data_IF_105729545181
#
_entry.id   IF_105729545181
#
_cell.length_a   1.000
_cell.length_b   1.000
_cell.length_c   1.000
_cell.angle_alpha   90.00
_cell.angle_beta   90.00
_cell.angle_gamma   90.00
#
_symmetry.space_group_name_H-M   'P 1'
#
loop_
_entity.id
_entity.type
_entity.pdbx_description
1 polymer ?
#
# COMPACT_ATOMS: atom_id res chain seq x y z
N UNK A 1 -42.86 15.82 -38.14
CA UNK A 1 -42.36 14.72 -36.57
C UNK A 1 -41.04 14.80 -36.43
N UNK A 2 -40.99 15.93 -34.92
CA UNK A 2 -39.70 16.16 -34.64
C UNK A 2 -38.85 15.15 -34.11
N UNK A 3 -37.81 14.42 -34.14
CA UNK A 3 -36.80 13.57 -33.38
C UNK A 3 -36.33 14.07 -32.47
N UNK A 4 -36.33 14.62 -31.71
CA UNK A 4 -35.74 15.77 -30.39
C UNK A 4 -34.44 15.11 -30.12
N UNK A 5 -33.18 16.41 -30.55
CA UNK A 5 -32.13 15.88 -30.14
C UNK A 5 -31.42 15.67 -28.46
N UNK A 6 -31.49 14.53 -28.50
CA UNK A 6 -30.35 13.70 -27.15
C UNK A 6 -29.16 13.89 -27.16
N UNK A 7 -28.38 15.36 -27.36
CA UNK A 7 -27.56 15.58 -26.39
C UNK A 7 -27.36 16.16 -25.04
N UNK A 8 -27.32 15.35 -24.43
CA UNK A 8 -27.31 15.98 -23.03
C UNK A 8 -26.14 17.02 -22.85
N UNK A 9 -26.40 18.11 -22.74
CA UNK A 9 -25.39 19.33 -22.81
C UNK A 9 -24.45 19.04 -21.48
N UNK A 10 -23.20 18.68 -21.86
CA UNK A 10 -22.19 18.77 -21.42
C UNK A 10 -21.96 20.08 -20.25
N UNK A 11 -22.06 19.44 -18.76
CA UNK A 11 -22.25 20.66 -17.71
C UNK A 11 -20.35 21.51 -17.83
N UNK A 12 -20.83 22.70 -17.98
CA UNK A 12 -19.51 23.78 -18.86
C UNK A 12 -18.90 23.38 -17.36
N UNK A 13 -19.42 23.25 -16.14
CA UNK A 13 -18.02 23.29 -15.11
C UNK A 13 -18.55 21.27 -14.41
N UNK A 14 -17.08 21.43 -14.20
CA UNK A 14 -16.49 19.73 -13.48
C UNK A 14 -16.73 19.46 -11.70
N UNK A 15 -17.88 18.50 -11.64
CA UNK A 15 -18.29 19.05 -10.43
C UNK A 15 -17.45 17.78 -9.83
N UNK A 16 -16.65 16.84 -10.01
CA UNK A 16 -16.43 15.44 -9.82
C UNK A 16 -14.65 16.10 -9.33
N UNK A 17 -14.28 15.98 -8.25
CA UNK A 17 -13.01 16.58 -7.34
C UNK A 17 -11.63 15.60 -8.57
N UNK A 18 -10.35 16.26 -9.19
CA UNK A 18 -8.93 15.21 -9.24
C UNK A 18 -8.23 15.20 -8.01
N UNK A 19 -8.34 14.06 -7.52
CA UNK A 19 -6.81 13.79 -6.87
C UNK A 19 -5.70 13.32 -7.57
N UNK A 20 -4.35 13.78 -7.65
CA UNK A 20 -3.26 13.11 -8.35
C UNK A 20 -2.11 13.30 -6.99
N UNK A 21 -1.74 11.74 -7.33
CA UNK A 21 -0.28 11.39 -6.40
C UNK A 21 0.91 12.13 -7.05
N UNK A 22 1.33 13.01 -5.85
CA UNK A 22 2.88 13.24 -6.33
C UNK A 22 4.52 13.04 -6.05
N UNK A 23 4.90 12.20 -6.84
CA UNK A 23 6.09 11.33 -6.74
C UNK A 23 7.29 12.44 -7.38
N UNK A 24 8.25 11.60 -7.92
CA UNK A 24 9.89 11.80 -8.63
C UNK A 24 9.23 12.78 -9.64
N UNK A 25 7.86 11.62 -10.78
CA UNK A 25 7.90 12.25 -11.91
C UNK A 25 7.16 13.54 -12.18
N UNK A 26 6.33 14.10 -10.89
CA UNK A 26 5.50 15.19 -10.81
C UNK A 26 5.84 16.26 -9.54
N UNK A 27 6.88 16.45 -9.04
CA UNK A 27 7.27 17.04 -7.94
C UNK A 27 8.16 18.71 -8.06
N UNK A 28 8.30 18.79 -9.24
CA UNK A 28 8.60 19.76 -10.10
C UNK A 28 7.28 20.97 -9.30
N UNK A 29 7.72 22.08 -9.43
CA UNK A 29 7.40 23.21 -9.29
C UNK A 29 6.19 23.41 -10.69
N UNK A 30 7.07 23.50 -12.45
CA UNK A 30 6.34 23.12 -13.59
C UNK A 30 5.31 22.58 -13.87
N UNK A 31 5.71 21.17 -13.10
CA UNK A 31 4.41 19.51 -13.47
C UNK A 31 3.24 20.16 -12.85
N UNK A 32 3.92 20.16 -11.09
CA UNK A 32 2.59 21.05 -10.45
C UNK A 32 1.72 21.62 -11.11
N UNK A 33 2.34 22.77 -11.82
CA UNK A 33 1.64 23.69 -12.85
C UNK A 33 0.89 23.32 -13.51
N UNK A 34 1.53 22.55 -14.40
CA UNK A 34 0.87 21.51 -15.64
C UNK A 34 -0.44 20.96 -14.97
N UNK A 35 -0.24 20.45 -14.13
CA UNK A 35 -1.60 19.25 -13.13
C UNK A 35 -2.51 20.01 -12.80
N UNK A 36 -2.16 21.74 -12.23
CA UNK A 36 -3.16 22.19 -11.73
C UNK A 36 -4.29 22.45 -13.12
N UNK A 37 -3.21 23.23 -14.36
CA UNK A 37 -3.82 23.64 -15.43
C UNK A 37 -4.66 22.72 -16.07
N UNK A 38 -4.37 21.24 -15.84
CA UNK A 38 -4.85 19.95 -16.19
C UNK A 38 -6.61 19.73 -15.66
N UNK A 39 -6.39 20.40 -14.32
CA UNK A 39 -7.54 20.05 -13.40
C UNK A 39 -7.29 19.45 -12.37
N UNK A 40 -6.32 19.25 -11.66
CA UNK A 40 -6.14 18.60 -10.00
C UNK A 40 -6.51 19.59 -8.76
N UNK A 41 -7.57 18.88 -8.27
CA UNK A 41 -8.04 19.93 -6.98
C UNK A 41 -7.06 19.60 -5.76
N UNK A 42 -6.57 18.23 -5.50
CA UNK A 42 -6.19 17.82 -4.22
C UNK A 42 -4.89 17.13 -4.91
N UNK A 43 -3.65 17.77 -4.33
CA UNK A 43 -2.15 16.85 -4.33
C UNK A 43 -2.51 16.07 -2.84
N UNK A 44 -2.08 14.74 -3.39
CA UNK A 44 -1.93 13.43 -2.70
C UNK A 44 -0.40 13.17 -2.01
N UNK A 45 0.28 13.29 -0.67
CA UNK A 45 1.63 13.01 -0.28
C UNK A 45 1.34 11.82 0.19
N UNK A 46 1.93 10.54 -0.21
CA UNK A 46 1.94 9.35 0.19
C UNK A 46 3.28 9.46 1.25
N UNK A 47 2.93 9.12 2.18
CA UNK A 47 3.74 8.73 3.39
C UNK A 47 4.53 7.97 3.55
N UNK A 48 4.00 6.50 2.50
CA UNK A 48 4.90 5.37 2.66
C UNK A 48 5.87 5.66 2.04
N UNK A 49 6.32 6.25 1.55
CA UNK A 49 7.43 6.83 0.18
C UNK A 49 8.03 8.30 0.69
N UNK A 50 9.16 8.32 0.32
CA UNK A 50 9.93 9.51 0.58
C UNK A 50 9.94 10.12 2.28
N UNK A 51 10.85 10.91 2.56
CA UNK A 51 10.89 11.83 3.77
C UNK A 51 9.97 12.73 4.07
N UNK A 52 10.24 13.51 5.30
CA UNK A 52 9.42 14.52 5.66
C UNK A 52 9.96 16.25 5.03
N UNK A 53 11.41 15.74 4.34
CA UNK A 53 12.30 16.90 3.74
C UNK A 53 11.64 16.84 2.35
N UNK A 54 11.46 15.89 1.56
CA UNK A 54 11.31 15.65 0.33
C UNK A 54 9.62 16.21 0.09
N UNK A 55 8.77 15.50 1.20
CA UNK A 55 7.21 16.48 0.92
C UNK A 55 7.15 17.58 1.54
N UNK A 56 8.29 17.99 2.31
CA UNK A 56 8.06 19.49 2.80
C UNK A 56 8.58 20.46 1.35
N UNK A 57 9.04 20.28 0.67
CA UNK A 57 9.60 21.04 -0.85
C UNK A 57 8.65 21.09 -1.45
N UNK A 58 7.69 19.62 -1.84
CA UNK A 58 6.74 19.60 -2.45
C UNK A 58 5.47 20.62 -1.85
N UNK A 59 5.04 20.60 -0.77
CA UNK A 59 4.26 21.55 0.02
C UNK A 59 4.24 22.85 0.03
N UNK A 60 5.59 23.13 -0.14
CA UNK A 60 6.50 24.59 -0.67
C UNK A 60 5.73 25.46 -1.61
N UNK A 61 5.87 24.15 -2.53
CA UNK A 61 5.73 24.55 -3.83
C UNK A 61 4.78 24.45 -4.66
N UNK A 62 3.77 23.76 -3.77
CA UNK A 62 2.31 23.73 -4.00
C UNK A 62 1.43 24.97 -3.40
N UNK A 63 2.06 25.28 -2.09
CA UNK A 63 1.62 27.07 -1.29
C UNK A 63 2.09 27.95 -2.39
N UNK A 64 3.04 27.77 -3.23
CA UNK A 64 3.64 28.61 -3.87
C UNK A 64 2.71 28.98 -4.98
N UNK A 65 2.47 27.90 -5.84
CA UNK A 65 1.56 28.17 -7.02
C UNK A 65 0.26 28.36 -6.56
N UNK A 66 -0.64 27.80 -5.40
CA UNK A 66 -1.46 28.38 -4.73
C UNK A 66 -1.93 30.12 -4.74
N UNK A 67 -1.29 31.03 -5.01
CA UNK A 67 -0.73 32.68 -4.27
C UNK A 67 -1.20 33.09 -5.82
N UNK A 68 -1.12 32.01 -6.98
CA UNK A 68 -1.07 32.63 -7.60
C UNK A 68 -2.44 32.18 -8.52
N UNK A 69 -3.12 31.14 -8.27
CA UNK A 69 -4.40 29.99 -8.49
C UNK A 69 -6.05 30.82 -8.32
N UNK A 70 -6.49 30.96 -9.15
CA UNK A 70 -8.21 31.50 -8.59
C UNK A 70 -8.64 30.15 -7.36
N UNK A 71 -8.47 29.36 -8.14
CA UNK A 71 -8.66 27.92 -7.10
C UNK A 71 -7.26 26.98 -6.76
N UNK A 72 -7.50 27.11 -5.03
CA UNK A 72 -6.15 26.42 -4.39
C UNK A 72 -6.54 24.83 -4.48
N UNK A 73 -4.93 24.25 -4.84
CA UNK A 73 -5.13 23.41 -4.76
C UNK A 73 -4.65 22.48 -3.46
N UNK A 74 -6.02 21.78 -2.55
CA UNK A 74 -5.68 21.00 -1.72
C UNK A 74 -4.59 20.36 -1.42
N UNK A 75 -4.07 20.05 -0.21
CA UNK A 75 -2.87 18.97 0.10
C UNK A 75 -3.66 17.83 1.12
N UNK A 76 -3.23 16.80 0.40
CA UNK A 76 -4.04 15.61 1.38
C UNK A 76 -2.70 14.85 1.76
N UNK A 77 -2.62 15.02 3.16
CA UNK A 77 -0.86 13.68 3.64
C UNK A 77 -1.84 12.63 3.60
N UNK A 78 -1.08 11.11 3.09
CA UNK A 78 -2.22 9.86 2.87
C UNK A 78 -0.99 8.87 4.20
N UNK A 79 -1.32 8.68 5.12
CA UNK A 79 -0.34 7.98 6.00
C UNK A 79 -0.37 6.40 5.68
N UNK A 80 0.81 6.44 6.12
CA UNK A 80 1.35 4.82 5.79
C UNK A 80 0.13 4.10 6.07
N UNK A 81 -0.17 3.86 7.67
CA UNK A 81 -1.17 3.03 8.55
C UNK A 81 -0.38 2.25 9.13
N UNK A 82 -1.01 0.56 9.76
CA UNK A 82 -0.16 -0.43 10.01
C UNK A 82 -0.45 -1.27 8.86
N UNK A 83 0.86 -1.84 8.66
CA UNK A 83 0.79 -2.43 7.80
C UNK A 83 1.77 -4.03 8.08
N UNK A 84 1.16 -5.39 7.75
CA UNK A 84 1.85 -6.65 7.97
C UNK A 84 2.62 -6.61 6.47
N UNK A 85 3.95 -7.38 6.76
CA UNK A 85 5.60 -7.16 5.91
C UNK A 85 6.14 -8.44 6.44
N UNK A 86 6.37 -8.94 5.31
CA UNK A 86 7.96 -10.03 5.76
C UNK A 86 9.18 -9.37 6.33
N UNK A 87 9.56 -9.91 7.04
CA UNK A 87 11.45 -9.22 7.42
C UNK A 87 12.30 -9.25 6.23
N UNK A 88 13.87 -8.91 6.95
CA UNK A 88 14.31 -9.37 5.75
C UNK A 88 15.11 -10.53 5.58
N UNK A 89 14.60 -10.97 4.34
CA UNK A 89 15.76 -11.74 4.13
C UNK A 89 16.77 -11.92 3.07
N UNK A 90 18.05 -12.96 3.49
CA UNK A 90 19.25 -12.85 3.20
C UNK A 90 19.35 -13.08 1.22
N UNK A 91 18.38 -13.96 0.88
CA UNK A 91 18.40 -14.17 -0.85
C UNK A 91 16.77 -14.28 -0.88
N UNK A 92 16.32 -14.36 -2.18
CA UNK A 92 15.01 -14.23 -2.39
C UNK A 92 14.88 -15.80 -2.43
N UNK A 93 13.82 -16.11 -1.80
CA UNK A 93 13.43 -17.45 -2.00
C UNK A 93 12.51 -17.71 -2.81
N UNK A 94 12.19 -19.04 -3.47
CA UNK A 94 11.67 -19.15 -4.73
C UNK A 94 10.54 -20.43 -4.37
N UNK A 95 9.64 -19.72 -4.01
CA UNK A 95 8.35 -21.10 -3.50
C UNK A 95 8.05 -21.87 -4.96
N UNK A 96 7.77 -23.00 -4.51
CA UNK A 96 6.83 -23.52 -5.79
C UNK A 96 5.34 -24.16 -5.02
N UNK A 97 4.10 -24.29 -5.95
CA UNK A 97 3.22 -24.23 -5.63
C UNK A 97 2.96 -26.28 -4.59
N UNK A 98 2.62 -26.39 -3.85
CA UNK A 98 2.38 -27.72 -2.80
C UNK A 98 3.27 -27.44 -1.48
N UNK A 99 4.58 -27.07 -2.05
CA UNK A 99 5.84 -26.74 -0.77
C UNK A 99 5.01 -26.24 0.21
N UNK A 100 6.05 -26.87 1.42
CA UNK A 100 6.10 -26.41 2.60
C UNK A 100 6.80 -25.29 2.85
N UNK A 101 6.05 -24.32 3.58
CA UNK A 101 6.84 -23.32 4.11
C UNK A 101 6.46 -22.74 5.33
N UNK A 102 7.37 -21.87 5.89
CA UNK A 102 6.80 -21.05 7.74
C UNK A 102 7.08 -19.71 7.59
N UNK A 103 5.88 -19.55 8.25
CA UNK A 103 5.79 -18.18 8.62
C UNK A 103 6.01 -17.93 10.31
N UNK A 104 6.95 -16.71 10.45
CA UNK A 104 7.26 -16.85 12.14
C UNK A 104 7.18 -15.60 12.35
N UNK A 105 6.74 -15.30 13.74
CA UNK A 105 6.59 -14.48 14.66
C UNK A 105 7.97 -14.05 15.46
N UNK A 106 9.03 -14.97 15.28
CA UNK A 106 10.30 -14.81 16.26
C UNK A 106 11.44 -14.13 14.99
N UNK A 107 12.05 -13.69 15.39
CA UNK A 107 13.43 -12.86 14.19
C UNK A 107 14.15 -14.13 14.43
N UNK A 108 14.17 -14.96 15.11
CA UNK A 108 15.26 -16.12 15.19
C UNK A 108 14.97 -17.52 14.52
N UNK A 109 14.34 -17.69 14.24
CA UNK A 109 13.69 -19.17 13.54
C UNK A 109 14.98 -18.88 12.37
N UNK A 110 15.65 -20.29 12.80
CA UNK A 110 16.62 -20.92 11.76
C UNK A 110 16.33 -21.74 10.76
N UNK A 111 14.84 -22.26 10.27
CA UNK A 111 14.71 -23.16 9.39
C UNK A 111 14.99 -22.28 8.19
N UNK A 112 15.50 -23.53 7.05
CA UNK A 112 15.78 -23.11 5.88
C UNK A 112 14.76 -22.63 5.05
N UNK A 113 13.63 -22.33 5.36
CA UNK A 113 12.83 -22.22 4.45
C UNK A 113 11.84 -21.48 4.95
N UNK A 114 11.62 -20.16 6.12
CA UNK A 114 11.00 -19.47 6.85
C UNK A 114 10.71 -17.71 6.37
N UNK A 115 9.99 -17.23 6.84
CA UNK A 115 10.28 -15.82 7.00
C UNK A 115 9.18 -15.17 8.20
N UNK A 116 10.07 -14.50 8.68
CA UNK A 116 9.60 -13.57 9.32
C UNK A 116 8.48 -12.66 9.46
N UNK A 117 7.25 -12.37 10.17
CA UNK A 117 7.05 -11.02 9.58
C UNK A 117 6.44 -10.19 10.65
N UNK A 118 6.34 -8.97 10.86
CA UNK A 118 6.26 -7.95 11.56
C UNK A 118 4.83 -7.67 12.10
N UNK A 119 4.09 -9.00 12.57
CA UNK A 119 2.84 -8.83 13.13
C UNK A 119 2.60 -9.82 14.39
N UNK A 120 3.24 -9.93 15.57
CA UNK A 120 3.15 -10.57 16.38
C UNK A 120 2.17 -11.40 16.57
N UNK A 121 0.82 -10.60 16.79
CA UNK A 121 -0.64 -11.91 16.88
C UNK A 121 -1.19 -12.54 15.95
N UNK A 122 -0.33 -12.77 14.71
CA UNK A 122 -0.18 -13.68 13.41
C UNK A 122 -0.85 -14.98 14.05
N UNK A 123 -0.29 -15.60 14.69
CA UNK A 123 -0.52 -16.71 15.31
C UNK A 123 -1.50 -16.98 15.97
N UNK A 124 -2.12 -15.79 16.81
CA UNK A 124 -3.48 -16.17 17.66
C UNK A 124 -4.63 -16.00 16.63
N UNK A 125 -4.49 -14.72 15.34
CA UNK A 125 -5.51 -14.85 14.68
C UNK A 125 -5.87 -15.36 13.28
N UNK A 126 -4.57 -16.09 12.98
CA UNK A 126 -5.35 -16.87 12.09
C UNK A 126 -5.71 -18.58 12.69
N UNK A 127 -6.66 -19.38 12.03
CA UNK A 127 -6.61 -20.55 12.16
C UNK A 127 -6.01 -21.27 11.10
N UNK A 128 -6.47 -23.17 11.34
CA UNK A 128 -6.07 -24.02 10.36
C UNK A 128 -6.79 -23.64 9.09
N UNK A 129 -6.68 -23.83 7.45
CA UNK A 129 -7.14 -23.53 6.40
C UNK A 129 -7.19 -21.82 6.14
N UNK A 130 -7.10 -20.83 7.02
CA UNK A 130 -7.06 -19.72 6.55
C UNK A 130 -5.64 -19.18 5.65
N UNK A 131 -5.85 -17.92 4.66
CA UNK A 131 -4.93 -17.96 3.61
C UNK A 131 -4.13 -16.84 4.20
N UNK A 132 -3.04 -16.92 3.72
CA UNK A 132 -1.79 -15.90 3.83
C UNK A 132 -1.69 -15.46 2.05
N UNK A 133 -1.65 -14.22 2.08
CA UNK A 133 -1.22 -13.73 0.68
C UNK A 133 -0.17 -12.06 0.74
N UNK A 134 0.89 -12.35 -0.26
CA UNK A 134 1.90 -12.11 0.09
C UNK A 134 2.29 -11.22 -1.44
N UNK A 135 2.56 -10.50 -1.72
CA UNK A 135 3.04 -9.04 -2.71
C UNK A 135 1.73 -8.90 -3.66
N UNK A 136 0.60 -8.51 -3.10
CA UNK A 136 -0.36 -8.41 -3.81
C UNK A 136 -1.12 -9.74 -4.40
N UNK A 137 -1.17 -10.64 -3.70
CA UNK A 137 -1.38 -11.91 -3.88
C UNK A 137 -0.75 -12.85 -5.06
N UNK A 138 0.43 -12.41 -5.77
CA UNK A 138 1.26 -13.18 -6.09
C UNK A 138 1.85 -14.39 -5.68
N UNK A 139 1.83 -14.22 -4.24
CA UNK A 139 2.03 -15.98 -3.41
C UNK A 139 0.64 -15.89 -2.56
N UNK A 140 0.18 -17.23 -2.63
CA UNK A 140 -1.03 -17.70 -1.44
C UNK A 140 -0.80 -18.99 -0.94
N UNK A 141 -0.85 -18.60 0.37
CA UNK A 141 -0.44 -19.95 1.37
C UNK A 141 -1.46 -20.13 1.55
N UNK A 142 -1.81 -21.41 2.66
CA UNK A 142 -2.67 -22.08 3.26
C UNK A 142 -1.97 -22.52 4.73
N UNK A 143 -2.75 -22.49 5.70
CA UNK A 143 -2.04 -22.57 7.08
C UNK A 143 -2.41 -24.01 7.41
N UNK A 144 -1.81 -24.49 7.63
CA UNK A 144 -2.16 -26.24 7.76
C UNK A 144 -1.74 -26.27 9.36
N UNK A 145 -0.77 -25.73 10.18
CA UNK A 145 -0.91 -26.30 11.31
C UNK A 145 -0.12 -24.66 11.63
N UNK A 146 -0.36 -25.04 13.60
CA UNK A 146 0.10 -23.94 14.32
C UNK A 146 0.72 -24.58 15.63
N UNK A 147 1.91 -23.91 15.16
CA UNK A 147 2.76 -23.89 16.58
C UNK A 147 2.95 -22.25 17.58
N UNK A 148 4.15 -22.46 18.43
CA UNK A 148 3.84 -21.56 19.21
C UNK A 148 4.58 -20.22 18.75
N UNK A 149 5.17 -20.15 17.63
CA UNK A 149 6.23 -19.11 17.37
C UNK A 149 5.41 -18.95 15.75
N UNK A 150 5.36 -20.11 15.28
CA UNK A 150 5.03 -20.27 13.56
C UNK A 150 4.03 -21.02 12.87
N UNK A 151 3.94 -20.16 12.19
CA UNK A 151 2.73 -21.41 11.24
C UNK A 151 3.33 -22.28 10.20
N UNK A 152 2.95 -23.51 10.08
CA UNK A 152 3.33 -24.50 8.98
C UNK A 152 2.21 -24.30 7.42
N UNK A 153 2.66 -23.58 6.96
CA UNK A 153 1.78 -23.22 5.32
C UNK A 153 2.25 -24.48 4.32
N UNK A 154 1.31 -24.14 3.63
CA UNK A 154 0.65 -25.24 2.12
C UNK A 154 1.22 -23.46 0.90
N UNK A 155 1.71 -24.25 0.38
CA UNK A 155 1.79 -22.82 -1.37
C UNK A 155 0.79 -23.35 -1.83
N UNK A 156 -0.48 -22.66 -2.24
CA UNK A 156 -1.28 -22.59 -2.95
C UNK A 156 -0.76 -22.11 -4.32
N UNK A 157 -0.32 -21.00 -4.47
CA UNK A 157 0.54 -20.32 -5.79
C UNK A 157 1.81 -20.21 -4.84
N UNK A 158 2.81 -20.34 -6.29
CA UNK A 158 4.16 -19.64 -5.98
C UNK A 158 4.48 -18.66 -6.48
N UNK A 159 5.73 -18.53 -5.94
CA UNK A 159 6.38 -16.84 -6.33
C UNK A 159 7.68 -16.69 -6.46
N UNK A 160 8.35 -15.88 -5.83
CA UNK A 160 9.85 -15.04 -5.68
C UNK A 160 9.14 -14.27 -4.42
N UNK A 161 9.68 -14.89 -3.82
CA UNK A 161 9.48 -14.22 -2.18
C UNK A 161 10.39 -13.53 -1.80
N UNK A 162 10.46 -12.07 -1.63
CA UNK A 162 11.63 -10.87 -1.08
C UNK A 162 11.45 -10.48 -0.07
N UNK A 163 12.47 -9.63 0.55
CA UNK A 163 11.93 -9.06 1.64
C UNK A 163 11.12 -7.86 1.64
N UNK A 164 10.37 -7.19 3.09
CA UNK A 164 9.72 -6.41 3.04
C UNK A 164 8.48 -6.27 2.65
N UNK A 165 7.76 -7.68 1.80
CA UNK A 165 6.49 -7.97 1.08
C UNK A 165 5.37 -7.74 1.78
N UNK A 166 4.52 -6.97 0.91
CA UNK A 166 3.25 -6.87 1.75
C UNK A 166 2.44 -8.20 2.07
N UNK A 167 2.12 -8.36 3.18
CA UNK A 167 1.33 -9.75 3.70
C UNK A 167 -0.23 -9.03 4.15
N UNK A 168 -1.45 -9.75 2.99
CA UNK A 168 -3.20 -9.24 3.30
C UNK A 168 -3.41 -10.88 4.17
N UNK A 169 -4.45 -10.78 5.41
CA UNK A 169 -4.62 -11.96 5.95
C UNK A 169 -6.65 -11.71 5.64
N UNK A 170 -6.94 -12.76 4.22
CA UNK A 170 -8.47 -12.15 3.95
C UNK A 170 -8.97 -12.66 4.57
N UNK A 171 -10.50 -12.24 5.56
CA UNK A 171 -11.65 -12.70 6.40
C UNK A 171 -10.91 -12.58 7.74
N UNK A 172 -9.58 -12.12 7.82
CA UNK A 172 -9.07 -11.68 9.06
C UNK A 172 -9.45 -10.28 10.09
N UNK A 173 -9.61 -10.68 11.37
CA UNK A 173 -9.89 -9.19 11.71
C UNK A 173 -8.27 -8.83 12.16
N UNK A 174 -7.81 -8.57 12.02
CA UNK A 174 -6.17 -7.89 11.94
C UNK A 174 -5.98 -6.69 13.44
N UNK A 175 -5.76 -7.23 14.51
CA UNK A 175 -5.71 -6.24 15.34
C UNK A 175 -4.29 -5.17 15.52
N UNK A 176 -4.42 -4.22 14.60
CA UNK A 176 -3.26 -3.24 14.16
C UNK A 176 -3.76 -2.31 14.51
N UNK A 177 -3.03 -1.12 15.72
CA UNK A 177 -3.17 0.27 15.85
C UNK A 177 -3.56 1.24 14.42
N UNK A 178 -4.52 2.14 15.05
CA UNK A 178 -5.14 3.22 14.26
C UNK A 178 -4.13 4.10 12.98
N UNK A 179 -2.87 4.25 14.03
CA UNK A 179 -1.71 4.79 14.17
C UNK A 179 -0.22 4.50 14.56
N UNK A 180 0.70 4.34 13.39
CA UNK A 180 1.96 3.82 14.17
C UNK A 180 2.77 5.04 14.39
N UNK A 181 4.21 4.43 15.19
CA UNK A 181 5.13 5.33 15.36
C UNK A 181 5.35 6.65 14.28
N UNK A 182 5.80 5.79 13.41
CA UNK A 182 5.98 6.77 11.69
C UNK A 182 5.20 7.14 11.46
N UNK A 183 4.15 7.11 12.24
CA UNK A 183 2.63 8.58 11.53
C UNK A 183 2.84 9.70 12.39
N UNK A 184 3.37 9.66 13.26
CA UNK A 184 3.52 10.57 14.41
C UNK A 184 4.56 11.67 13.77
#
# INVERSE_FOLDING_TARGET
>A
MDKQNTASQRRTFRQTKIVCTIGPATESSEVIGQLARAGMNVARLNMSHGDHKSHLKVIRRIKNLNKKLNHPVAILMDLQGPEIRTGELKENLNLGVGEIFYVTVAPDDTEERSVHVNYEHLINDLKIGDRITVDSGLINLEVLEQHEHRLRCRVLEGGTLGSRKHINLPGIRVKLPSLTEKDH
#
